data_IF_653964898794
#
_entry.id   IF_653964898794
#
_cell.length_a   1.000
_cell.length_b   1.000
_cell.length_c   1.000
_cell.angle_alpha   90.00
_cell.angle_beta   90.00
_cell.angle_gamma   90.00
#
_symmetry.space_group_name_H-M   'P 1'
#
loop_
_entity.id
_entity.type
_entity.pdbx_description
1 polymer ?
#
# COMPACT_ATOMS: atom_id res chain seq x y z
N UNK A 1 -7.66 -7.57 -20.84
CA UNK A 1 -7.57 -6.71 -19.80
C UNK A 1 -6.02 -6.24 -19.36
N UNK A 2 -6.06 -4.89 -19.08
CA UNK A 2 -5.19 -4.31 -18.47
C UNK A 2 -5.21 -5.02 -16.79
N UNK A 3 -4.29 -5.10 -16.65
CA UNK A 3 -3.86 -5.91 -14.86
C UNK A 3 -4.02 -4.75 -14.12
N UNK A 4 -5.07 -5.23 -12.62
CA UNK A 4 -5.36 -4.01 -11.95
C UNK A 4 -4.60 -4.45 -10.54
N UNK A 5 -3.71 -3.62 -10.14
CA UNK A 5 -3.34 -3.80 -8.70
C UNK A 5 -3.11 -2.86 -7.74
N UNK A 6 -3.63 -3.41 -6.41
CA UNK A 6 -4.35 -2.41 -5.39
C UNK A 6 -2.95 -2.44 -4.39
N UNK A 7 -2.58 -1.33 -4.31
CA UNK A 7 -1.34 -1.04 -3.24
C UNK A 7 -1.72 -0.03 -2.12
N UNK A 8 -1.71 -0.39 -0.96
CA UNK A 8 -2.22 -0.22 0.52
C UNK A 8 -1.00 0.25 1.80
N UNK A 9 -0.74 1.47 2.02
CA UNK A 9 0.62 1.74 3.06
C UNK A 9 0.17 0.78 4.00
N UNK A 10 1.42 0.31 4.45
CA UNK A 10 1.02 0.07 5.98
C UNK A 10 0.87 0.76 7.20
N UNK A 11 0.36 0.69 8.47
CA UNK A 11 0.11 1.15 9.68
C UNK A 11 1.08 0.88 10.85
N UNK A 12 1.18 1.87 11.63
CA UNK A 12 1.80 1.49 13.03
C UNK A 12 0.89 0.43 14.00
N UNK A 13 -0.35 0.66 14.03
CA UNK A 13 -1.16 -0.43 14.73
C UNK A 13 -0.99 -2.07 14.44
N UNK A 14 -0.31 -3.09 15.00
CA UNK A 14 -0.61 -4.39 14.63
C UNK A 14 -0.83 -5.50 15.45
N UNK A 15 -0.79 -6.90 15.22
CA UNK A 15 -1.03 -7.36 16.40
C UNK A 15 0.45 -7.35 17.17
N UNK A 16 0.54 -8.31 18.10
CA UNK A 16 2.08 -8.64 19.16
C UNK A 16 3.00 -9.74 18.50
N UNK A 17 2.07 -10.90 17.25
CA UNK A 17 2.96 -11.79 17.14
C UNK A 17 3.37 -11.55 15.89
N UNK A 18 3.39 -12.91 15.51
CA UNK A 18 3.84 -13.73 14.05
C UNK A 18 2.37 -13.56 13.18
N UNK A 19 1.96 -12.74 12.41
CA UNK A 19 0.62 -13.11 11.41
C UNK A 19 0.53 -13.18 9.87
N UNK A 20 0.12 -13.22 9.44
CA UNK A 20 -0.36 -12.96 7.66
C UNK A 20 0.07 -11.45 7.59
N UNK A 21 -0.35 -10.75 6.98
CA UNK A 21 -0.25 -9.54 6.65
C UNK A 21 -0.98 -8.76 6.54
N UNK A 22 -2.72 -9.74 6.07
CA UNK A 22 -3.71 -9.03 6.22
C UNK A 22 -4.36 -9.07 7.32
N UNK A 23 -4.02 -9.69 8.72
CA UNK A 23 -4.55 -9.50 9.62
C UNK A 23 -3.18 -8.93 10.73
N UNK A 24 -1.89 -9.04 9.97
CA UNK A 24 -1.14 -8.07 10.98
C UNK A 24 -1.69 -6.93 11.22
N UNK A 25 -2.17 -5.97 10.47
CA UNK A 25 -2.36 -4.58 10.57
C UNK A 25 -3.52 -3.97 11.13
N UNK A 26 -4.16 -3.96 12.24
CA UNK A 26 -5.02 -4.10 13.08
C UNK A 26 -5.98 -2.37 12.96
N UNK A 27 -5.08 -1.38 12.34
CA UNK A 27 -6.00 -0.13 12.84
C UNK A 27 -7.24 0.02 11.03
N UNK A 28 -8.62 1.04 11.73
CA UNK A 28 -9.10 0.92 11.31
C UNK A 28 -9.39 1.07 9.63
N UNK A 29 -8.09 2.07 9.84
CA UNK A 29 -7.74 3.09 8.62
C UNK A 29 -7.44 1.83 7.48
N UNK A 30 -6.45 0.93 7.99
CA UNK A 30 -6.21 -0.41 7.34
C UNK A 30 -7.26 -1.43 6.88
N UNK A 31 -8.10 -1.49 7.69
CA UNK A 31 -8.90 -2.40 7.58
C UNK A 31 -10.30 -1.91 6.47
N UNK A 32 -10.49 -0.46 6.17
CA UNK A 32 -11.31 -0.22 5.54
C UNK A 32 -10.72 -0.77 4.02
N UNK A 33 -9.24 0.19 4.31
CA UNK A 33 -8.43 0.31 2.78
C UNK A 33 -8.88 -0.63 2.43
N UNK A 34 -8.46 -2.17 2.89
CA UNK A 34 -8.29 -3.32 2.49
C UNK A 34 -9.92 -3.72 2.21
N UNK A 35 -11.27 -3.62 2.67
CA UNK A 35 -12.18 -3.84 2.50
C UNK A 35 -12.45 -3.19 1.06
N UNK A 36 -12.33 -1.48 1.15
CA UNK A 36 -12.15 -0.99 -0.32
C UNK A 36 -11.60 -1.23 -1.34
N UNK A 37 -10.38 -1.87 -1.42
CA UNK A 37 -9.24 -2.69 -2.32
C UNK A 37 -9.71 -3.80 -2.81
N UNK A 38 -10.51 -4.88 -2.02
CA UNK A 38 -10.97 -5.91 -2.25
C UNK A 38 -12.61 -5.44 -3.32
N UNK A 39 -12.95 -4.55 -3.04
CA UNK A 39 -14.38 -4.04 -3.62
C UNK A 39 -13.99 -3.55 -5.04
N UNK A 40 -13.06 -3.47 -5.03
CA UNK A 40 -12.86 -3.02 -6.26
C UNK A 40 -12.28 -4.31 -7.47
N UNK A 41 -12.16 -5.30 -6.84
CA UNK A 41 -11.92 -6.68 -7.57
C UNK A 41 -10.57 -6.77 -8.36
N UNK A 42 -9.78 -6.40 -7.83
CA UNK A 42 -7.98 -6.21 -8.52
C UNK A 42 -7.28 -7.50 -8.70
N UNK A 43 -6.71 -7.60 -9.84
CA UNK A 43 -6.08 -9.13 -9.67
C UNK A 43 -5.31 -9.53 -9.04
N UNK A 44 -4.46 -8.45 -7.83
CA UNK A 44 -3.75 -8.33 -7.03
C UNK A 44 -4.00 -7.36 -5.68
N UNK A 45 -3.75 -7.75 -4.50
CA UNK A 45 -3.57 -6.89 -3.53
C UNK A 45 -2.10 -6.54 -2.53
N UNK A 46 -1.45 -5.74 -2.48
CA UNK A 46 -0.13 -5.51 -1.59
C UNK A 46 -0.06 -4.67 -0.72
N UNK A 47 0.86 -4.95 0.26
CA UNK A 47 0.96 -3.62 1.50
C UNK A 47 2.02 -3.22 1.23
N UNK A 48 2.60 -1.48 0.90
CA UNK A 48 3.65 -1.18 0.59
C UNK A 48 4.10 -0.68 2.43
N UNK A 49 5.06 -1.48 2.61
CA UNK A 49 5.57 -2.00 3.82
C UNK A 49 6.68 -0.65 3.80
N UNK A 50 7.05 0.12 5.46
CA UNK A 50 7.91 0.86 5.58
C UNK A 50 9.53 -0.21 5.74
N UNK A 51 9.34 -1.49 6.01
CA UNK A 51 10.64 -2.29 6.38
C UNK A 51 10.87 -3.29 4.86
N UNK A 52 9.62 -3.55 4.36
CA UNK A 52 9.96 -4.87 3.87
C UNK A 52 9.53 -4.65 1.81
N UNK A 53 9.34 -3.25 2.01
CA UNK A 53 9.41 -2.35 0.59
C UNK A 53 8.05 -2.86 -0.04
N UNK A 54 7.41 -4.05 -0.60
CA UNK A 54 6.02 -4.87 -1.13
C UNK A 54 5.85 -6.25 0.35
N UNK A 55 4.44 -6.16 0.66
CA UNK A 55 4.34 -7.36 0.93
C UNK A 55 2.69 -7.91 0.08
N UNK A 56 2.51 -8.97 0.03
CA UNK A 56 1.58 -10.09 -0.42
C UNK A 56 0.68 -10.28 0.87
N UNK A 57 -0.51 -9.98 0.43
CA UNK A 57 -1.55 -10.56 1.74
C UNK A 57 -1.50 -11.62 2.61
N UNK A 58 -1.00 -13.05 2.22
CA UNK A 58 -0.80 -14.31 2.63
C UNK A 58 0.13 -14.57 2.73
N UNK A 59 1.29 -13.40 2.92
CA UNK A 59 2.97 -13.12 3.41
C UNK A 59 2.91 -13.65 5.12
N UNK A 60 3.45 -14.36 6.16
CA UNK A 60 3.72 -14.53 7.42
C UNK A 60 5.06 -13.49 7.66
N UNK A 61 4.48 -12.48 8.56
CA UNK A 61 6.21 -11.78 9.10
C UNK A 61 5.76 -11.18 10.70
N UNK A 62 6.77 -11.06 11.67
CA UNK A 62 6.84 -10.67 12.66
C UNK A 62 6.03 -9.04 12.43
N UNK A 63 5.82 -8.75 13.24
CA UNK A 63 5.56 -6.92 13.87
C UNK A 63 6.93 -6.47 14.14
N UNK A 64 7.00 -5.08 13.39
CA UNK A 64 8.08 -4.43 13.03
C UNK A 64 7.49 -2.79 13.61
N UNK A 65 9.02 -2.06 13.92
CA UNK A 65 8.40 -0.47 14.05
C UNK A 65 9.47 0.09 13.02
N UNK A 66 9.14 0.23 12.25
CA UNK A 66 9.81 1.13 11.00
C UNK A 66 8.56 2.28 10.35
N UNK A 67 8.67 3.33 9.78
CA UNK A 67 8.21 4.41 9.01
C UNK A 67 8.84 4.80 8.02
N UNK A 68 8.23 5.71 6.89
CA UNK A 68 8.96 5.97 6.28
C UNK A 68 8.64 7.44 6.76
N UNK A 69 8.17 8.19 7.50
CA UNK A 69 7.53 9.17 7.74
C UNK A 69 8.47 10.14 8.38
N UNK A 70 9.73 9.19 8.85
CA UNK A 70 10.96 9.48 9.40
C UNK A 70 11.82 9.74 8.50
N UNK A 71 11.79 8.62 7.33
CA UNK A 71 13.08 9.20 6.14
C UNK A 71 13.20 10.30 5.17
N UNK A 72 14.44 10.65 5.13
CA UNK A 72 15.12 11.82 4.35
C UNK A 72 14.68 11.23 3.31
N UNK A 73 15.06 12.60 1.91
CA UNK A 73 14.89 11.91 0.72
C UNK A 73 15.71 10.62 0.20
N UNK A 74 16.80 10.49 0.60
CA UNK A 74 18.13 9.63 0.19
C UNK A 74 17.68 8.25 0.53
N UNK A 75 16.55 8.04 1.66
CA UNK A 75 16.76 6.62 2.22
C UNK A 75 14.83 6.71 1.40
N UNK A 76 14.47 7.79 0.61
CA UNK A 76 12.59 7.20 0.68
C UNK A 76 13.11 6.84 -0.98
N UNK A 77 14.20 7.59 -1.62
CA UNK A 77 14.77 7.37 -3.28
C UNK A 77 15.08 5.53 -2.79
N UNK A 78 16.03 5.70 -2.14
CA UNK A 78 16.36 3.58 -1.98
C UNK A 78 15.61 2.98 -1.40
N UNK A 79 14.42 3.18 -0.52
CA UNK A 79 13.30 2.24 -0.59
C UNK A 79 12.47 2.46 -1.80
N UNK A 80 12.04 3.24 -2.76
CA UNK A 80 11.09 3.15 -3.36
C UNK A 80 11.96 2.36 -4.90
N UNK A 81 13.65 2.17 -4.98
CA UNK A 81 14.00 1.53 -5.96
C UNK A 81 13.88 0.01 -4.96
N UNK A 82 14.25 -0.27 -4.21
CA UNK A 82 14.15 -1.96 -3.95
C UNK A 82 12.30 -2.19 -4.37
N UNK A 83 11.38 -1.40 -3.63
CA UNK A 83 9.96 -1.36 -4.01
C UNK A 83 9.67 -1.61 -5.18
N UNK A 84 10.21 -1.05 -6.70
CA UNK A 84 10.16 -0.75 -7.66
C UNK A 84 10.87 -2.36 -8.12
N UNK A 85 11.78 -2.81 -7.73
CA UNK A 85 12.40 -4.03 -8.39
C UNK A 85 11.15 -5.04 -7.95
N UNK A 86 10.58 -4.86 -6.64
CA UNK A 86 9.75 -5.99 -6.16
C UNK A 86 8.86 -6.37 -6.96
N UNK A 87 7.89 -4.77 -6.92
CA UNK A 87 6.85 -4.60 -7.80
C UNK A 87 7.03 -5.08 -9.62
N UNK A 88 8.12 -4.50 -10.28
CA UNK A 88 8.36 -5.79 -11.52
C UNK A 88 8.88 -6.43 -11.40
N UNK A 89 8.84 -7.62 -10.62
CA UNK A 89 9.01 -9.02 -10.28
C UNK A 89 7.78 -9.86 -10.15
N UNK A 90 6.65 -9.02 -9.36
CA UNK A 90 5.32 -9.51 -9.53
C UNK A 90 4.22 -8.61 -10.72
N UNK A 91 4.84 -7.63 -11.52
CA UNK A 91 3.91 -7.18 -12.61
C UNK A 91 4.60 -6.42 -13.70
N UNK A 92 4.21 -6.35 -14.63
CA UNK A 92 4.76 -5.32 -15.92
C UNK A 92 4.73 -3.99 -15.64
N UNK A 93 5.35 -3.11 -14.97
CA UNK A 93 4.89 -1.85 -14.27
C UNK A 93 4.12 -0.61 -15.56
N UNK A 94 4.63 -0.73 -16.94
CA UNK A 94 4.45 -0.23 -18.09
C UNK A 94 2.76 -0.51 -18.16
N UNK A 95 2.55 -1.82 -18.13
CA UNK A 95 1.31 -2.14 -18.19
C UNK A 95 0.31 -2.49 -17.78
N UNK A 96 0.49 -1.83 -16.10
CA UNK A 96 -0.34 -2.92 -15.05
C UNK A 96 -0.71 -1.14 -14.57
N UNK A 97 -2.12 -1.24 -13.97
CA UNK A 97 -2.89 -0.08 -13.57
C UNK A 97 -2.60 -0.24 -12.19
N UNK A 98 -2.14 0.57 -11.31
CA UNK A 98 -1.83 0.84 -10.25
C UNK A 98 -3.19 1.48 -9.10
N UNK A 99 -3.51 1.21 -7.96
CA UNK A 99 -4.36 1.94 -7.27
C UNK A 99 -4.07 2.10 -6.22
N UNK A 100 -3.65 3.23 -5.69
CA UNK A 100 -2.61 3.80 -4.18
C UNK A 100 -3.66 4.06 -2.98
N UNK A 101 -3.75 3.23 -2.13
CA UNK A 101 -4.56 3.60 -1.09
C UNK A 101 -3.34 3.56 -0.09
N UNK A 102 -2.51 4.90 -0.23
CA UNK A 102 -1.17 5.32 0.08
C UNK A 102 -1.10 6.37 0.23
N UNK A 103 -0.21 7.29 1.41
CA UNK A 103 -0.11 8.91 1.54
C UNK A 103 1.32 9.14 0.54
N UNK A 104 1.45 10.82 0.30
CA UNK A 104 2.35 10.64 -0.22
C UNK A 104 4.00 10.03 -0.56
N UNK A 105 4.46 9.70 0.54
CA UNK A 105 5.77 9.66 1.25
C UNK A 105 5.90 8.32 0.58
N UNK A 106 5.03 7.84 0.68
CA UNK A 106 4.87 5.95 0.23
C UNK A 106 4.78 6.03 -1.97
N UNK A 107 4.38 6.99 -2.43
CA UNK A 107 4.43 6.71 -3.95
C UNK A 107 5.27 7.81 -4.98
N UNK A 108 5.35 8.74 -3.96
CA UNK A 108 6.12 9.99 -5.01
C UNK A 108 7.56 9.68 -5.29
N UNK A 109 8.22 8.59 -5.32
CA UNK A 109 9.34 8.56 -5.74
C UNK A 109 8.86 6.67 -6.53
N UNK A 110 8.00 6.25 -6.75
CA UNK A 110 7.32 4.93 -7.41
C UNK A 110 6.46 5.98 -8.49
N UNK A 111 5.75 6.47 -8.70
CA UNK A 111 4.46 7.38 -9.73
C UNK A 111 5.56 7.49 -10.42
N UNK A 112 6.68 7.86 -10.61
CA UNK A 112 7.59 8.49 -11.58
C UNK A 112 7.48 7.20 -13.06
N UNK A 113 7.68 6.02 -12.36
CA UNK A 113 8.22 4.59 -13.02
C UNK A 113 6.60 4.25 -13.59
N UNK A 114 5.58 4.44 -13.29
CA UNK A 114 4.26 3.91 -13.35
C UNK A 114 3.39 4.77 -14.26
N UNK A 115 3.04 4.04 -15.52
CA UNK A 115 2.15 4.57 -16.69
C UNK A 115 0.59 5.04 -16.39
N UNK A 116 0.12 3.87 -15.41
CA UNK A 116 -1.56 4.44 -15.30
C UNK A 116 -1.80 4.08 -14.01
N UNK A 117 -2.06 5.18 -12.81
CA UNK A 117 -2.32 5.01 -11.55
C UNK A 117 -3.79 5.39 -11.16
N UNK A 118 -4.34 5.64 -10.31
CA UNK A 118 -5.28 6.49 -9.28
C UNK A 118 -4.86 6.50 -7.94
N UNK A 119 -5.38 7.33 -7.13
CA UNK A 119 -4.93 7.82 -6.14
C UNK A 119 -6.72 8.81 -5.39
N UNK A 120 -7.52 7.30 -5.04
CA UNK A 120 -8.78 7.73 -4.72
C UNK A 120 -8.79 8.67 -3.87
N UNK A 121 -7.87 8.58 -2.85
CA UNK A 121 -7.63 9.03 -1.36
C UNK A 121 -7.00 10.63 -1.72
N UNK A 122 -6.69 11.18 -3.07
CA UNK A 122 -5.46 11.92 -2.47
C UNK A 122 -6.77 13.46 -2.29
N UNK A 123 -5.57 14.12 -1.73
CA UNK A 123 -5.66 15.74 -0.73
C UNK A 123 -6.68 15.60 0.58
N UNK A 124 -7.49 14.09 0.86
CA UNK A 124 -8.17 13.92 2.02
C UNK A 124 -7.00 13.58 3.26
N UNK A 125 -7.50 14.20 4.31
CA UNK A 125 -6.79 13.82 5.78
C UNK A 125 -7.33 12.85 6.29
N UNK A 126 -6.61 12.39 7.24
CA UNK A 126 -6.91 10.81 7.95
C UNK A 126 -8.58 10.64 8.06
N UNK A 127 -8.73 11.77 8.48
CA UNK A 127 -10.48 11.46 9.30
C UNK A 127 -11.10 11.67 7.92
N UNK A 128 -11.01 12.57 7.05
CA UNK A 128 -11.92 12.04 5.68
C UNK A 128 -11.74 11.09 4.93
N UNK A 129 -10.85 10.56 4.72
CA UNK A 129 -10.09 9.34 4.35
C UNK A 129 -10.97 7.77 4.97
N UNK A 130 -11.47 8.13 6.47
CA UNK A 130 -12.18 7.25 7.17
C UNK A 130 -13.32 7.37 6.90
N UNK A 131 -14.08 8.54 6.98
CA UNK A 131 -15.60 8.79 6.39
C UNK A 131 -15.90 8.45 5.06
N UNK A 132 -14.85 8.70 4.13
CA UNK A 132 -15.26 7.98 2.62
C UNK A 132 -14.84 6.75 2.45
N UNK A 133 -13.90 5.77 3.14
CA UNK A 133 -14.14 4.90 3.00
C UNK A 133 -15.03 3.67 3.83
N UNK A 134 -15.48 4.60 4.36
CA UNK A 134 -17.08 4.02 5.12
C UNK A 134 -18.12 4.03 4.46
N UNK A 135 -18.33 5.36 3.50
CA UNK A 135 -19.21 5.04 2.11
C UNK A 135 -18.74 4.23 1.41
N UNK A 136 -17.79 4.11 1.00
CA UNK A 136 -17.81 3.22 -0.21
C UNK A 136 -17.55 1.35 -0.09
N UNK A 137 -17.40 1.30 1.56
CA UNK A 137 -17.37 -0.03 1.78
C UNK A 137 -18.62 0.14 2.75
N UNK A 138 -19.78 0.51 3.03
CA UNK A 138 -20.97 0.09 3.83
C UNK A 138 -21.74 -0.76 2.71
#
# INVERSE_FOLDING_TARGET
MKKKIVLISCVSQKKSHKSRVRDLYTSTLFKLNLKYAENLKPDKIYVLSAKYGLLSLDETIEPYNQTLNKMYAPELKSWSEETLRQINHVSDIKNTKYIFLAGNKYRKYLLPHMNDYEIPLKGLRIGEQLKRLKELTS
#
